data_IF_518152647176
#
_entry.id   IF_518152647176
#
_cell.length_a   1.000
_cell.length_b   1.000
_cell.length_c   1.000
_cell.angle_alpha   90.00
_cell.angle_beta   90.00
_cell.angle_gamma   90.00
#
_symmetry.space_group_name_H-M   'P 1'
#
loop_
_entity.id
_entity.type
_entity.pdbx_description
1 polymer ?
#
# COMPACT_ATOMS: atom_id res chain seq x y z
N UNK A 1 -13.84 -1.90 -5.46
CA UNK A 1 -13.12 -3.41 -5.95
C UNK A 1 -14.09 -4.06 -6.72
N UNK A 2 -15.38 -4.14 -7.01
CA UNK A 2 -16.43 -5.12 -7.86
C UNK A 2 -16.26 -4.79 -8.92
N UNK A 3 -16.46 -3.37 -9.44
CA UNK A 3 -16.75 -3.10 -10.86
C UNK A 3 -14.62 -3.30 -12.02
N UNK A 4 -13.95 -3.07 -11.34
CA UNK A 4 -12.54 -3.48 -11.57
C UNK A 4 -12.74 -5.13 -12.12
N UNK A 5 -13.49 -5.44 -11.19
CA UNK A 5 -13.15 -7.44 -11.36
C UNK A 5 -14.44 -7.67 -12.61
N UNK A 6 -15.72 -6.80 -12.20
CA UNK A 6 -16.51 -6.77 -13.18
C UNK A 6 -15.62 -6.81 -14.98
N UNK A 7 -14.81 -5.48 -15.31
CA UNK A 7 -14.51 -4.95 -16.75
C UNK A 7 -13.07 -5.86 -17.54
N UNK A 8 -12.38 -6.53 -16.13
CA UNK A 8 -11.55 -8.04 -15.92
C UNK A 8 -12.29 -8.90 -16.96
N UNK A 9 -13.09 -9.55 -16.09
CA UNK A 9 -14.17 -10.48 -16.45
C UNK A 9 -14.85 -10.26 -17.65
N UNK A 10 -14.92 -8.96 -18.59
CA UNK A 10 -15.43 -8.80 -19.40
C UNK A 10 -14.70 -8.99 -20.51
N UNK A 11 -13.15 -7.98 -20.47
CA UNK A 11 -12.40 -8.25 -21.08
C UNK A 11 -11.71 -9.56 -21.70
N UNK A 12 -11.88 -10.73 -20.19
CA UNK A 12 -11.25 -11.89 -20.73
C UNK A 12 -12.16 -12.51 -21.54
N UNK A 13 -13.35 -12.49 -21.10
CA UNK A 13 -14.38 -12.76 -21.94
C UNK A 13 -14.48 -12.47 -23.89
N UNK A 14 -14.21 -11.46 -24.07
CA UNK A 14 -14.46 -11.14 -25.35
C UNK A 14 -12.90 -11.58 -25.77
N UNK A 15 -11.63 -11.06 -25.25
CA UNK A 15 -10.85 -12.05 -25.89
C UNK A 15 -10.84 -13.07 -25.87
N UNK A 16 -11.64 -14.56 -25.45
CA UNK A 16 -12.28 -15.69 -26.01
C UNK A 16 -12.46 -15.44 -27.27
N UNK A 17 -13.69 -14.77 -26.65
CA UNK A 17 -14.33 -14.96 -27.85
C UNK A 17 -13.68 -14.53 -29.24
N UNK A 18 -13.00 -13.29 -29.06
CA UNK A 18 -12.02 -12.57 -30.49
C UNK A 18 -10.77 -14.11 -31.04
N UNK A 19 -10.33 -14.66 -29.98
CA UNK A 19 -9.74 -15.72 -30.54
C UNK A 19 -10.63 -17.10 -31.43
N UNK A 20 -11.49 -17.44 -30.76
CA UNK A 20 -12.50 -18.25 -31.35
C UNK A 20 -13.15 -17.96 -32.73
N UNK A 21 -13.23 -16.01 -32.84
CA UNK A 21 -13.48 -15.54 -33.94
C UNK A 21 -12.50 -15.72 -35.12
N UNK A 22 -11.33 -15.60 -34.20
CA UNK A 22 -10.25 -15.39 -35.22
C UNK A 22 -9.79 -16.78 -36.12
N UNK A 23 -10.13 -17.89 -35.34
CA UNK A 23 -10.03 -19.31 -35.69
C UNK A 23 -10.88 -19.72 -36.66
N UNK A 24 -12.26 -19.59 -36.13
CA UNK A 24 -13.15 -19.67 -37.17
C UNK A 24 -12.95 -19.35 -38.41
N UNK A 25 -12.87 -17.88 -38.74
CA UNK A 25 -13.06 -17.09 -39.79
C UNK A 25 -11.69 -16.99 -40.66
N UNK A 26 -10.48 -17.80 -40.08
CA UNK A 26 -9.43 -17.59 -41.17
C UNK A 26 -10.14 -18.55 -41.87
N UNK A 27 -8.73 -18.58 -43.35
CA UNK A 27 -9.00 -18.81 -44.52
C UNK A 27 -8.37 -20.20 -44.95
N UNK A 28 -7.04 -20.05 -43.94
CA UNK A 28 -6.10 -21.26 -43.70
C UNK A 28 -7.02 -22.48 -43.57
N UNK A 29 -6.34 -23.81 -44.44
CA UNK A 29 -6.85 -24.71 -44.06
C UNK A 29 -6.38 -25.46 -42.29
N UNK A 30 -7.72 -26.21 -41.68
CA UNK A 30 -7.49 -26.23 -40.84
C UNK A 30 -5.88 -27.30 -40.59
N UNK A 31 -5.03 -26.95 -39.27
CA UNK A 31 -4.19 -27.83 -39.31
C UNK A 31 -4.51 -29.07 -39.12
N UNK A 32 -3.02 -29.96 -39.96
CA UNK A 32 -3.80 -31.71 -40.21
C UNK A 32 -3.77 -32.20 -39.00
N UNK A 33 -3.44 -32.02 -37.62
CA UNK A 33 -3.70 -32.68 -36.87
C UNK A 33 -4.89 -33.01 -35.94
N UNK A 34 -6.38 -31.83 -36.83
CA UNK A 34 -7.41 -32.39 -36.58
C UNK A 34 -8.14 -32.70 -37.66
N UNK A 35 -7.61 -33.26 -38.89
CA UNK A 35 -8.56 -33.76 -39.62
C UNK A 35 -9.31 -35.46 -39.52
N UNK A 36 -10.23 -35.03 -40.11
CA UNK A 36 -10.82 -36.70 -39.67
C UNK A 36 -11.41 -36.44 -38.01
N UNK A 37 -11.37 -35.78 -37.63
CA UNK A 37 -11.71 -35.61 -35.66
C UNK A 37 -13.34 -35.17 -35.56
N UNK A 38 -14.16 -35.10 -34.40
CA UNK A 38 -15.80 -34.35 -34.56
C UNK A 38 -14.78 -33.03 -34.63
N UNK A 39 -13.71 -32.33 -34.08
CA UNK A 39 -13.34 -30.91 -34.20
C UNK A 39 -13.10 -30.59 -35.66
N UNK A 40 -13.25 -30.97 -36.73
CA UNK A 40 -12.91 -30.53 -37.75
C UNK A 40 -14.39 -29.65 -37.98
N UNK A 41 -15.53 -30.69 -38.02
CA UNK A 41 -16.92 -30.30 -38.34
C UNK A 41 -16.81 -28.86 -37.32
N UNK A 42 -16.38 -28.36 -36.08
CA UNK A 42 -16.74 -27.30 -35.39
C UNK A 42 -15.68 -26.01 -36.28
N UNK A 43 -14.68 -26.36 -37.03
CA UNK A 43 -13.91 -25.53 -37.75
C UNK A 43 -14.18 -25.21 -39.40
N UNK A 44 -15.25 -25.50 -39.26
CA UNK A 44 -16.37 -25.60 -41.10
C UNK A 44 -16.25 -24.23 -40.97
N UNK A 45 -15.59 -23.37 -42.26
CA UNK A 45 -15.56 -21.96 -42.63
C UNK A 45 -16.95 -21.43 -42.94
N UNK A 46 -16.89 -20.08 -42.17
CA UNK A 46 -18.11 -19.32 -43.14
C UNK A 46 -18.32 -19.09 -44.21
N UNK A 47 -18.58 -18.52 -45.25
CA UNK A 47 -18.85 -18.64 -46.55
C UNK A 47 -18.88 -17.10 -46.98
N UNK A 48 -19.56 -16.45 -45.79
CA UNK A 48 -19.51 -15.24 -45.97
C UNK A 48 -19.13 -14.17 -44.48
N UNK A 49 -18.30 -13.43 -44.82
CA UNK A 49 -17.81 -12.56 -44.05
C UNK A 49 -16.80 -12.57 -43.21
N UNK A 50 -15.89 -13.45 -43.17
CA UNK A 50 -14.95 -14.30 -43.04
C UNK A 50 -13.68 -12.69 -42.70
N UNK A 51 -13.25 -12.54 -43.96
CA UNK A 51 -12.48 -11.42 -43.36
C UNK A 51 -13.19 -10.38 -42.38
N UNK A 52 -13.87 -9.71 -42.40
CA UNK A 52 -14.55 -8.60 -41.59
C UNK A 52 -14.45 -9.33 -40.63
N UNK A 53 -14.64 -10.23 -40.04
CA UNK A 53 -14.97 -10.69 -38.65
C UNK A 53 -13.34 -11.09 -38.24
N UNK A 54 -12.61 -11.77 -38.86
CA UNK A 54 -11.20 -11.69 -38.92
C UNK A 54 -10.33 -10.99 -38.76
N UNK A 55 -10.66 -9.51 -39.18
CA UNK A 55 -10.13 -8.54 -39.50
C UNK A 55 -10.35 -7.76 -38.18
N UNK A 56 -11.85 -7.43 -37.44
CA UNK A 56 -12.23 -7.46 -36.70
C UNK A 56 -11.60 -7.81 -34.67
N UNK A 57 -11.31 -9.12 -35.28
CA UNK A 57 -10.99 -10.41 -33.76
C UNK A 57 -9.87 -10.03 -34.06
N UNK A 58 -8.72 -9.90 -34.99
CA UNK A 58 -7.13 -9.65 -34.82
C UNK A 58 -6.72 -8.67 -34.73
N UNK A 59 -7.73 -7.05 -34.82
CA UNK A 59 -7.39 -5.88 -34.06
C UNK A 59 -7.83 -5.80 -32.57
N UNK A 60 -9.02 -6.63 -32.32
CA UNK A 60 -9.30 -6.60 -30.99
C UNK A 60 -8.00 -7.09 -29.95
N UNK A 61 -7.40 -8.38 -31.01
CA UNK A 61 -6.22 -9.15 -30.17
C UNK A 61 -4.96 -8.24 -29.98
N UNK A 62 -5.02 -7.83 -30.89
CA UNK A 62 -3.72 -6.95 -31.17
C UNK A 62 -3.63 -5.79 -29.61
N UNK A 63 -5.20 -4.95 -29.78
CA UNK A 63 -4.99 -4.22 -29.08
C UNK A 63 -4.91 -4.72 -27.71
N UNK A 64 -5.88 -5.49 -27.35
CA UNK A 64 -5.56 -6.22 -26.10
C UNK A 64 -4.07 -6.50 -26.05
N UNK A 65 -2.99 -7.05 -26.67
CA UNK A 65 -1.69 -7.27 -26.27
C UNK A 65 -0.95 -6.28 -26.31
N UNK A 66 -1.07 -5.13 -26.93
CA UNK A 66 -0.85 -3.61 -26.65
C UNK A 66 -1.28 -2.86 -25.37
N UNK A 67 -2.34 -3.42 -24.97
CA UNK A 67 -2.99 -2.54 -23.62
C UNK A 67 -2.12 -3.88 -22.46
N UNK A 68 -1.97 -5.16 -22.81
CA UNK A 68 -1.14 -5.73 -21.52
C UNK A 68 -0.03 -5.35 -21.40
N UNK A 69 0.98 -5.15 -22.29
CA UNK A 69 2.08 -5.06 -22.70
C UNK A 69 2.91 -3.56 -22.06
N UNK A 70 1.91 -2.61 -22.71
CA UNK A 70 1.92 -0.97 -22.55
C UNK A 70 1.58 -0.65 -21.56
N UNK A 71 0.46 -0.79 -20.95
CA UNK A 71 -0.49 -0.16 -19.87
C UNK A 71 -0.40 -1.23 -18.66
N UNK A 72 -1.20 -2.66 -18.56
CA UNK A 72 -0.97 -3.25 -17.69
C UNK A 72 -0.03 -3.45 -16.94
N UNK A 73 0.90 -3.88 -17.55
CA UNK A 73 2.30 -4.75 -16.89
C UNK A 73 3.28 -3.79 -16.31
N UNK A 74 3.61 -2.87 -17.30
CA UNK A 74 4.63 -1.63 -16.32
C UNK A 74 3.84 -0.88 -15.19
N UNK A 75 2.17 -1.15 -15.18
CA UNK A 75 1.42 -0.25 -14.25
C UNK A 75 2.01 -1.77 -13.18
N UNK A 76 1.27 -2.88 -13.26
CA UNK A 76 1.51 -4.08 -12.32
C UNK A 76 2.87 -3.52 -11.67
N UNK A 77 3.99 -3.96 -12.52
CA UNK A 77 5.28 -3.92 -11.83
C UNK A 77 5.74 -2.50 -11.13
N UNK A 78 5.11 -1.24 -11.36
CA UNK A 78 5.11 -0.29 -11.08
C UNK A 78 4.38 -0.22 -9.45
N UNK A 79 3.50 -0.71 -9.52
CA UNK A 79 2.66 -1.02 -8.02
C UNK A 79 3.63 -1.29 -7.23
N UNK A 80 3.63 -2.44 -7.87
CA UNK A 80 4.48 -3.88 -7.07
C UNK A 80 5.93 -3.03 -6.62
N UNK A 81 6.69 -2.35 -7.06
CA UNK A 81 7.78 -1.39 -6.43
C UNK A 81 7.29 -0.62 -5.24
N UNK A 82 6.56 0.26 -5.35
CA UNK A 82 5.90 0.96 -4.45
C UNK A 82 5.30 0.50 -3.14
N UNK A 83 4.69 -0.46 -3.49
CA UNK A 83 4.44 -1.41 -1.79
C UNK A 83 5.23 -1.98 -1.44
N UNK A 84 5.76 -1.87 -2.06
CA UNK A 84 7.67 -3.16 -1.62
C UNK A 84 8.48 -1.72 -0.76
N UNK A 85 8.46 -0.83 -1.29
CA UNK A 85 9.48 0.35 -0.68
C UNK A 85 8.63 0.76 0.51
N UNK A 86 7.43 1.06 0.02
CA UNK A 86 6.40 1.67 1.54
C UNK A 86 6.17 0.36 2.65
N UNK A 87 6.76 -0.76 2.82
CA UNK A 87 6.35 -1.88 3.69
C UNK A 87 8.10 -1.49 4.23
N UNK A 88 8.86 -1.34 3.16
CA UNK A 88 10.55 -0.94 3.88
C UNK A 88 10.04 0.05 4.66
N UNK A 89 9.87 1.19 4.11
CA UNK A 89 9.64 2.88 4.99
C UNK A 89 9.14 2.77 6.21
N UNK A 90 7.92 1.73 5.84
CA UNK A 90 7.66 1.44 7.60
C UNK A 90 7.91 1.07 8.30
N UNK A 91 8.97 -0.36 7.92
CA UNK A 91 9.28 -0.92 8.84
C UNK A 91 10.56 -0.38 10.00
N UNK A 92 11.31 0.70 8.82
CA UNK A 92 12.62 1.25 8.96
C UNK A 92 12.03 2.48 9.80
N UNK A 93 10.80 3.09 9.62
CA UNK A 93 10.35 4.29 10.49
C UNK A 93 9.75 3.76 11.39
N UNK A 94 9.51 2.96 12.11
CA UNK A 94 9.06 2.08 13.52
C UNK A 94 9.79 2.10 14.07
N UNK A 95 10.83 1.49 13.62
CA UNK A 95 12.23 0.83 14.32
C UNK A 95 13.17 2.19 14.55
N UNK A 96 13.48 2.88 13.54
CA UNK A 96 14.17 4.41 14.13
C UNK A 96 13.21 4.54 15.41
N UNK A 97 12.35 5.00 14.98
CA UNK A 97 10.97 5.79 15.90
C UNK A 97 11.45 5.18 17.02
N UNK A 98 10.63 3.58 17.49
CA UNK A 98 11.05 3.35 19.01
C UNK A 98 12.23 3.38 19.46
N UNK A 99 13.60 3.49 19.06
CA UNK A 99 14.92 3.40 19.17
C UNK A 99 14.96 5.07 19.91
N UNK A 100 14.35 6.00 19.25
CA UNK A 100 14.84 7.45 19.93
C UNK A 100 13.62 7.69 20.81
N UNK A 101 12.28 6.14 21.00
CA UNK A 101 11.48 6.55 22.08
C UNK A 101 12.02 6.04 23.11
N UNK A 102 12.93 5.09 23.22
CA UNK A 102 13.30 4.46 24.09
C UNK A 102 14.86 4.94 24.75
N UNK A 103 15.49 5.60 23.83
CA UNK A 103 16.77 6.57 23.87
C UNK A 103 15.92 7.96 25.10
N UNK A 104 14.64 8.28 24.48
CA UNK A 104 14.40 9.54 25.37
C UNK A 104 13.45 8.93 26.45
N UNK A 105 13.54 7.88 27.07
CA UNK A 105 13.42 7.09 28.59
C UNK A 105 14.59 7.01 29.46
N UNK A 106 15.41 7.37 28.58
CA UNK A 106 16.88 7.30 29.08
C UNK A 106 17.10 5.39 29.97
N UNK A 107 16.45 5.01 29.85
CA UNK A 107 16.44 3.54 29.47
C UNK A 107 17.51 2.96 28.48
N UNK A 108 19.16 2.20 28.35
CA UNK A 108 19.78 1.06 28.39
C UNK A 108 18.59 -0.07 27.65
N UNK A 109 18.84 0.31 26.31
CA UNK A 109 18.09 -1.34 26.00
C UNK A 109 18.77 -2.01 24.69
N UNK A 110 18.41 -3.64 24.65
CA UNK A 110 18.95 -4.07 23.84
C UNK A 110 17.93 -3.84 22.38
N UNK A 111 18.95 -4.48 21.34
CA UNK A 111 18.21 -4.58 20.40
C UNK A 111 16.77 -5.29 19.91
N UNK A 112 16.74 -6.77 20.61
CA UNK A 112 15.82 -7.46 20.53
C UNK A 112 14.37 -6.91 20.85
N UNK A 113 14.52 -5.75 21.96
CA UNK A 113 13.34 -4.81 22.57
C UNK A 113 12.81 -4.21 21.83
N UNK A 114 13.15 -3.55 20.10
CA UNK A 114 13.40 -2.72 19.28
C UNK A 114 12.24 -3.35 18.68
N UNK A 115 12.60 -5.10 17.80
CA UNK A 115 11.66 -5.71 17.59
C UNK A 115 10.79 -6.29 17.76
N UNK A 116 10.80 -6.57 19.49
CA UNK A 116 9.37 -6.93 19.96
C UNK A 116 8.33 -5.59 19.69
N UNK A 117 9.23 -4.58 20.01
CA UNK A 117 7.84 -3.40 20.26
C UNK A 117 7.55 -2.68 19.02
N UNK A 118 7.96 -3.33 17.66
CA UNK A 118 7.03 -3.07 16.06
C UNK A 118 5.89 -4.08 16.51
N UNK A 119 5.23 -5.00 17.46
CA UNK A 119 4.06 -5.46 17.41
C UNK A 119 3.40 -4.11 18.15
N UNK A 120 2.14 -3.72 18.00
CA UNK A 120 1.35 -2.58 18.42
C UNK A 120 0.46 -3.02 19.78
N UNK A 121 0.49 -4.40 20.05
CA UNK A 121 0.06 -4.95 21.46
C UNK A 121 1.38 -4.70 22.35
N UNK A 122 2.57 -5.11 22.16
CA UNK A 122 3.33 -5.37 23.31
C UNK A 122 4.29 -4.29 23.37
N UNK A 123 4.14 -2.83 22.54
CA UNK A 123 4.21 -1.40 22.13
C UNK A 123 3.08 -0.88 23.44
N UNK A 124 2.22 -1.08 23.23
CA UNK A 124 1.21 -0.96 24.36
C UNK A 124 1.41 -0.91 25.88
N UNK A 125 1.68 -2.36 25.63
CA UNK A 125 2.20 -2.79 27.07
C UNK A 125 3.14 -2.51 27.86
N UNK A 126 3.99 -2.30 26.92
CA UNK A 126 5.58 -2.10 27.55
C UNK A 126 5.84 -0.41 27.88
N UNK A 127 5.06 0.04 26.64
CA UNK A 127 4.80 1.99 27.58
C UNK A 127 3.73 2.59 28.68
N UNK A 128 3.10 1.46 28.92
CA UNK A 128 2.18 1.78 29.96
C UNK A 128 2.50 1.53 31.41
N UNK A 129 3.48 -0.10 31.10
CA UNK A 129 4.19 0.05 32.46
C UNK A 129 5.48 1.25 33.24
N UNK A 130 5.45 1.10 34.45
CA UNK A 130 5.76 2.07 35.24
C UNK A 130 7.21 2.45 35.18
N UNK A 131 7.69 3.95 35.13
CA UNK A 131 8.85 3.54 34.97
C UNK A 131 9.33 4.45 36.19
N UNK A 132 10.10 3.41 37.40
CA UNK A 132 11.10 3.87 38.27
C UNK A 132 10.26 4.62 39.64
N UNK A 133 9.39 5.80 38.92
CA UNK A 133 8.74 6.37 39.88
C UNK A 133 7.40 6.35 40.09
N UNK A 134 6.60 5.53 39.81
CA UNK A 134 5.13 5.20 39.33
C UNK A 134 4.40 5.65 38.37
N UNK A 135 5.43 6.31 37.26
CA UNK A 135 4.83 7.25 36.15
C UNK A 135 5.15 6.19 34.85
N UNK A 136 4.21 6.41 34.12
CA UNK A 136 3.96 5.40 33.08
C UNK A 136 5.28 5.65 32.04
N UNK A 137 6.36 4.58 31.42
CA UNK A 137 7.59 4.69 30.56
C UNK A 137 7.09 5.74 29.48
N UNK A 138 5.69 5.88 28.93
CA UNK A 138 5.04 6.95 27.81
C UNK A 138 5.23 8.38 28.32
N UNK A 139 5.11 8.65 29.31
CA UNK A 139 5.55 9.80 30.29
C UNK A 139 6.30 10.25 30.27
N UNK A 140 7.69 9.26 30.84
CA UNK A 140 9.13 9.60 30.25
C UNK A 140 9.51 9.59 29.03
N UNK A 141 8.82 9.71 28.11
CA UNK A 141 9.14 9.46 26.87
C UNK A 141 8.98 11.05 26.20
N UNK A 142 7.38 11.55 26.70
CA UNK A 142 6.72 12.39 26.24
C UNK A 142 7.71 13.56 26.65
N UNK A 143 8.38 13.36 28.23
CA UNK A 143 9.65 14.41 28.63
C UNK A 143 10.77 14.73 28.06
N UNK A 144 10.94 13.56 27.60
CA UNK A 144 12.81 12.92 27.43
C UNK A 144 12.77 13.59 25.82
N UNK A 145 11.29 13.96 25.22
CA UNK A 145 11.53 14.63 23.88
C UNK A 145 11.47 15.77 23.85
N UNK A 146 11.33 16.60 24.81
CA UNK A 146 11.93 17.79 25.41
C UNK A 146 13.09 18.30 24.44
N UNK A 147 14.11 17.29 24.72
CA UNK A 147 15.14 17.24 23.86
C UNK A 147 15.70 17.32 22.53
N UNK A 148 15.87 18.68 22.09
CA UNK A 148 15.54 18.78 20.45
C UNK A 148 16.48 18.22 19.74
N UNK A 149 17.68 17.64 19.98
CA UNK A 149 18.37 16.37 19.28
C UNK A 149 17.23 15.21 18.97
N UNK A 150 16.50 14.26 20.14
CA UNK A 150 16.00 13.85 19.91
C UNK A 150 14.39 14.14 18.95
N UNK A 151 13.98 15.12 19.00
CA UNK A 151 13.16 15.67 18.56
C UNK A 151 13.15 15.84 17.14
N UNK A 152 14.57 16.61 16.79
CA UNK A 152 14.56 16.64 15.10
C UNK A 152 15.20 15.42 14.66
N UNK A 153 15.31 14.44 14.99
CA UNK A 153 15.59 12.95 14.41
C UNK A 153 14.02 12.54 14.14
N UNK A 154 13.61 12.69 15.32
CA UNK A 154 12.01 12.07 15.05
C UNK A 154 11.14 12.07 14.19
N UNK A 155 11.36 13.79 13.72
CA UNK A 155 10.93 14.89 13.15
C UNK A 155 11.21 14.84 11.59
N UNK A 156 12.72 14.30 11.52
CA UNK A 156 13.08 13.64 10.07
C UNK A 156 12.71 12.26 9.81
N UNK A 157 12.21 11.72 10.83
CA UNK A 157 11.84 10.51 10.19
C UNK A 157 10.12 10.29 9.93
N UNK A 158 9.35 11.23 10.16
CA UNK A 158 8.07 11.98 9.89
C UNK A 158 8.30 11.93 8.74
N UNK A 159 9.31 13.27 8.43
CA UNK A 159 8.90 13.97 7.11
C UNK A 159 9.45 12.87 5.75
N UNK A 160 10.40 11.96 6.14
CA UNK A 160 10.71 11.12 5.44
C UNK A 160 9.32 9.48 4.97
N UNK A 161 9.05 9.66 6.15
CA UNK A 161 7.53 9.32 6.07
C UNK A 161 6.34 9.66 5.24
N UNK A 162 6.17 11.19 5.57
CA UNK A 162 4.74 11.72 4.98
C UNK A 162 5.48 11.86 2.86
N UNK A 163 6.48 12.11 3.49
CA UNK A 163 6.96 12.33 1.41
C UNK A 163 6.78 10.67 1.05
N UNK A 164 7.57 9.69 1.36
CA UNK A 164 6.98 8.23 0.68
C UNK A 164 5.24 8.01 0.71
N UNK A 165 4.47 8.32 1.86
CA UNK A 165 3.15 8.07 1.71
C UNK A 165 2.79 9.37 0.80
N UNK A 166 2.93 10.77 0.82
CA UNK A 166 2.86 11.30 -0.40
C UNK A 166 3.04 10.77 -2.17
N UNK A 167 3.80 10.06 -2.35
CA UNK A 167 4.90 9.50 -3.64
C UNK A 167 3.67 8.55 -3.66
N UNK A 168 3.24 7.39 -3.01
CA UNK A 168 2.36 6.16 -3.19
C UNK A 168 1.02 7.10 -3.48
N UNK A 169 0.46 7.83 -2.46
CA UNK A 169 -1.11 8.53 -2.89
C UNK A 169 -0.77 9.35 -4.30
N UNK A 170 0.02 9.56 -4.93
CA UNK A 170 0.62 9.90 -6.09
C UNK A 170 0.50 9.19 -7.96
N UNK A 171 1.01 7.93 -6.82
CA UNK A 171 1.51 7.19 -7.79
C UNK A 171 0.34 6.44 -8.42
N UNK A 172 -0.52 6.06 -6.87
CA UNK A 172 -1.20 4.50 -6.44
C UNK A 172 -2.91 5.32 -6.32
N UNK A 173 -4.07 4.48 -6.93
CA UNK A 173 -5.35 5.32 -6.28
C UNK A 173 -5.66 4.28 -5.30
N UNK A 174 -5.71 4.71 -4.07
CA UNK A 174 -5.84 4.19 -2.89
C UNK A 174 -7.75 4.59 -2.51
N UNK A 175 -8.61 3.87 -2.41
CA UNK A 175 -9.85 3.93 -2.19
C UNK A 175 -10.87 4.48 -1.18
N UNK A 176 -9.57 4.09 0.11
CA UNK A 176 -9.98 4.19 1.46
C UNK A 176 -10.04 5.24 1.95
N UNK A 177 -11.10 6.33 2.29
CA UNK A 177 -11.12 7.28 3.04
C UNK A 177 -10.06 7.75 4.46
N UNK A 178 -10.34 6.44 5.31
CA UNK A 178 -9.62 6.43 6.60
C UNK A 178 -7.89 6.55 6.59
N UNK A 179 -7.42 6.01 5.27
CA UNK A 179 -6.06 6.60 4.40
C UNK A 179 -5.92 8.16 4.30
N UNK A 180 -6.93 8.72 3.69
CA UNK A 180 -6.59 9.92 2.94
C UNK A 180 -6.41 10.82 4.59
N UNK A 181 -7.56 10.81 5.54
CA UNK A 181 -7.53 11.01 6.80
C UNK A 181 -6.28 10.78 7.47
N UNK A 182 -5.94 9.67 7.44
CA UNK A 182 -4.43 9.60 7.99
C UNK A 182 -3.63 10.53 7.34
N UNK A 183 -3.36 10.91 6.12
CA UNK A 183 -2.27 11.27 5.61
C UNK A 183 -2.55 12.85 5.65
N UNK A 184 -3.92 13.32 5.82
CA UNK A 184 -3.82 14.60 5.99
C UNK A 184 -3.48 14.93 7.47
N UNK A 185 -3.93 14.03 8.47
CA UNK A 185 -3.56 14.31 10.07
C UNK A 185 -2.18 14.30 10.02
N UNK A 186 -1.08 12.86 9.24
CA UNK A 186 -0.05 12.94 9.46
C UNK A 186 0.84 14.56 8.74
N UNK A 187 0.22 14.97 7.84
CA UNK A 187 0.93 16.18 6.82
C UNK A 187 0.92 17.39 8.06
N UNK A 188 -1.10 17.70 8.46
CA UNK A 188 -0.75 18.43 9.60
C UNK A 188 0.08 18.65 10.33
N UNK A 189 0.14 17.35 11.09
CA UNK A 189 1.09 17.38 12.51
C UNK A 189 2.95 17.83 11.80
N UNK A 190 3.41 17.23 10.93
CA UNK A 190 4.34 17.51 10.54
C UNK A 190 4.87 19.01 10.17
N UNK A 191 3.74 19.89 9.71
CA UNK A 191 3.97 21.01 9.08
C UNK A 191 3.64 21.83 10.31
N UNK A 192 2.89 21.62 11.52
CA UNK A 192 2.87 22.58 12.57
C UNK A 192 4.35 22.16 13.28
N UNK A 193 4.90 21.22 13.45
CA UNK A 193 6.20 20.49 14.12
C UNK A 193 7.44 21.66 13.28
N UNK A 194 7.42 22.06 12.21
CA UNK A 194 8.15 22.77 11.84
C UNK A 194 8.57 24.17 12.07
N UNK A 195 7.32 24.77 12.32
CA UNK A 195 6.95 26.14 12.66
C UNK A 195 6.42 26.54 14.30
N UNK A 196 6.85 25.28 15.12
CA UNK A 196 6.66 25.23 15.99
C UNK A 196 7.93 26.18 16.98
N UNK A 197 7.70 26.43 17.61
CA UNK A 197 8.63 27.10 18.38
C UNK A 197 8.84 25.73 19.50
N UNK A 198 9.99 25.21 20.40
CA UNK A 198 9.92 24.05 21.34
C UNK A 198 9.09 24.32 22.33
N UNK A 199 7.69 25.01 22.33
CA UNK A 199 6.35 24.88 23.65
C UNK A 199 5.84 23.75 23.80
N UNK A 200 5.31 23.31 24.47
CA UNK A 200 4.86 22.34 25.04
C UNK A 200 3.63 21.53 24.26
N UNK A 201 2.70 22.77 23.73
CA UNK A 201 1.60 22.37 23.00
C UNK A 201 1.99 21.53 21.47
N UNK A 202 2.83 21.86 20.76
CA UNK A 202 2.84 21.25 19.79
C UNK A 202 3.72 19.53 19.92
N UNK A 203 4.54 19.68 21.13
CA UNK A 203 4.99 18.42 20.67
C UNK A 203 3.67 17.70 21.67
N UNK A 204 2.74 17.52 22.18
CA UNK A 204 1.39 16.92 22.42
C UNK A 204 0.91 16.56 20.93
N UNK A 205 1.34 17.19 20.42
CA UNK A 205 0.76 16.87 18.82
C UNK A 205 1.36 15.47 18.14
N UNK A 206 2.27 16.39 18.18
CA UNK A 206 3.24 14.84 17.57
C UNK A 206 3.62 13.70 18.37
N UNK A 207 3.71 13.88 20.03
CA UNK A 207 3.54 12.23 20.75
C UNK A 207 2.53 11.58 20.55
N UNK A 208 0.69 12.46 20.62
CA UNK A 208 -0.49 11.82 20.36
C UNK A 208 -0.37 10.90 18.85
N UNK A 209 0.09 11.60 17.83
CA UNK A 209 0.39 10.94 16.71
C UNK A 209 1.00 9.94 16.60
N UNK A 210 2.16 9.75 17.08
CA UNK A 210 2.72 8.76 17.84
C UNK A 210 2.15 7.52 18.24
N UNK A 211 1.77 7.85 18.92
CA UNK A 211 0.69 6.98 20.58
C UNK A 211 -0.30 6.64 19.21
N UNK A 212 -1.04 6.98 18.43
CA UNK A 212 -2.36 6.58 17.27
C UNK A 212 -1.38 5.71 16.46
N UNK A 213 -0.24 5.84 16.09
CA UNK A 213 0.65 4.89 14.69
C UNK A 213 0.88 4.12 15.55
N UNK A 214 1.66 3.69 16.86
CA UNK A 214 2.16 2.71 17.31
C UNK A 214 1.10 1.82 18.42
N UNK A 215 0.04 2.48 18.49
CA UNK A 215 -0.71 1.56 19.61
C UNK A 215 -2.19 1.26 18.57
N UNK A 216 -3.00 1.48 17.54
CA UNK A 216 -3.84 1.60 16.95
C UNK A 216 -4.40 2.81 17.51
N UNK A 217 -4.46 3.33 18.28
CA UNK A 217 -5.89 4.35 19.34
C UNK A 217 -6.11 5.39 18.08
N UNK A 218 -7.55 5.41 18.45
CA UNK A 218 -8.44 6.04 17.47
C UNK A 218 -9.42 6.79 18.75
N UNK A 219 -10.07 8.21 18.30
CA UNK A 219 -10.75 8.21 19.56
C UNK A 219 -12.36 7.95 19.55
N UNK A 220 -12.30 7.82 18.22
CA UNK A 220 -13.81 7.60 17.74
C UNK A 220 -14.12 5.35 18.61
N UNK A 221 -12.87 4.56 18.33
CA UNK A 221 -12.84 3.32 18.39
C UNK A 221 -12.35 3.12 19.40
N UNK A 222 -11.64 3.76 20.17
CA UNK A 222 -10.64 3.49 21.19
C UNK A 222 -9.24 2.56 20.38
N UNK A 223 -8.65 1.40 20.63
CA UNK A 223 -8.13 0.51 20.14
C UNK A 223 -7.93 -0.65 19.20
N UNK A 224 -7.58 -0.18 18.08
CA UNK A 224 -7.55 -1.20 16.73
C UNK A 224 -7.04 -2.34 17.04
N UNK A 225 -7.47 -3.51 16.28
CA UNK A 225 -6.45 -4.49 16.23
C UNK A 225 -5.72 -3.99 14.88
N UNK A 226 -5.94 -3.32 13.81
CA UNK A 226 -4.84 -3.25 12.95
C UNK A 226 -4.13 -2.03 12.67
N UNK A 227 -2.67 -2.25 12.42
CA UNK A 227 -1.78 -1.05 11.97
C UNK A 227 -3.00 -0.17 10.26
N UNK A 228 -3.31 1.33 10.97
CA UNK A 228 -3.74 1.38 9.74
C UNK A 228 -2.64 1.98 8.16
N UNK A 229 -1.36 2.03 8.76
CA UNK A 229 -0.46 2.05 7.32
C UNK A 229 -0.03 0.79 7.13
N UNK A 230 -0.36 -0.22 7.70
CA UNK A 230 -0.29 -1.47 7.18
C UNK A 230 -1.79 -1.96 6.37
N UNK A 231 -3.11 -1.46 6.62
CA UNK A 231 -3.99 -1.15 5.87
C UNK A 231 -3.84 -0.19 4.41
N UNK A 232 -3.06 0.78 4.71
CA UNK A 232 -2.87 1.24 3.28
C UNK A 232 -2.48 0.60 2.57
N UNK A 233 -1.34 0.09 2.86
CA UNK A 233 -0.03 -0.81 2.14
C UNK A 233 -0.81 -2.25 1.49
N UNK A 234 -1.83 -2.54 2.37
CA UNK A 234 -2.87 -3.56 1.65
C UNK A 234 -3.90 -2.94 0.78
N UNK A 235 -3.80 -1.47 0.98
CA UNK A 235 -4.76 -1.04 -0.54
C UNK A 235 -4.31 -0.94 -1.59
N UNK A 236 -2.72 -0.75 -1.83
CA UNK A 236 -1.72 -0.82 -3.39
C UNK A 236 -2.14 -2.46 -3.35
#
# INVERSE_FOLDING_TARGET
MLRKKKIAILLWSLTIVSILLALKTTSDPVLEIFNNTWVESWFQQLPIGNAILFNLSTGFLLSMIFYLLVVWLPYRRTKNLIKQNMIKQWEYFKESSIEILLSACHEDYEVELVEILKDQNEFRKYFKEPANDSRERWYAVCNGLNNELLLNKLLARFELLLDEVRYVCNNVTIEDPDVLTFVQVLSETVYEMRFANAEDADLKSLVCLLWKLFTGWSDMEGYREDDIVAVMIKSI
#
